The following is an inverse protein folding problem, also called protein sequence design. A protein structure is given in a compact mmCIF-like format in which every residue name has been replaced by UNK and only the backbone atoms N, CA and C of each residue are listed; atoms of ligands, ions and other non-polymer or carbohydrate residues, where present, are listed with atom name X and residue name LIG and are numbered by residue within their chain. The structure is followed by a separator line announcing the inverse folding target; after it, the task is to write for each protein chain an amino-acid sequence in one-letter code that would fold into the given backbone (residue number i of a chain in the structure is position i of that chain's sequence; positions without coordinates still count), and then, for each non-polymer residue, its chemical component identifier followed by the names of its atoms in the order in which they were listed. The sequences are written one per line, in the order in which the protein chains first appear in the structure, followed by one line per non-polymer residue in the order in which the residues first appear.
data_IF_921595444617
#
_entry.id   IF_921595444617
#
_cell.length_a   1.000
_cell.length_b   1.000
_cell.length_c   1.000
_cell.angle_alpha   90.00
_cell.angle_beta   90.00
_cell.angle_gamma   90.00
#
_symmetry.space_group_name_H-M   'P 1'
#
loop_
_entity.id
_entity.type
_entity.pdbx_description
1 polymer ?
#
# COMPACT_ATOMS: atom_id res chain seq x y z
N UNK A 1 -16.07 7.93 -1.19
CA UNK A 1 -15.15 8.59 -1.44
C UNK A 1 -15.83 10.06 -1.39
N UNK A 2 -15.43 11.03 -1.33
CA UNK A 2 -15.71 12.33 -1.37
C UNK A 2 -15.62 12.31 -2.89
N UNK A 3 -16.82 13.26 -3.35
CA UNK A 3 -16.52 13.74 -5.15
C UNK A 3 -15.27 14.11 -5.50
N UNK A 4 -14.52 14.06 -6.47
CA UNK A 4 -13.41 14.95 -6.79
C UNK A 4 -11.84 14.45 -6.32
N UNK A 5 -11.87 13.38 -5.41
CA UNK A 5 -11.02 12.70 -5.42
C UNK A 5 -10.32 11.58 -5.85
N UNK A 6 -9.06 11.32 -6.45
CA UNK A 6 -8.68 10.52 -6.98
C UNK A 6 -8.28 9.64 -5.93
N UNK A 7 -8.87 8.15 -6.76
CA UNK A 7 -8.72 6.95 -5.45
C UNK A 7 -7.07 6.94 -5.48
N UNK A 8 -6.73 6.28 -3.89
CA UNK A 8 -5.29 6.14 -3.52
C UNK A 8 -5.54 5.05 -2.73
N UNK A 9 -5.47 3.52 -3.01
CA UNK A 9 -5.60 2.57 -1.86
C UNK A 9 -4.28 1.91 -1.87
N UNK A 10 -4.22 1.14 -0.44
CA UNK A 10 -3.23 0.44 -0.21
C UNK A 10 -3.83 -1.42 -0.06
N UNK A 11 -2.76 -2.06 -0.28
CA UNK A 11 -3.39 -3.20 -0.31
C UNK A 11 -1.93 -4.11 0.18
N UNK A 12 -2.09 -4.93 1.34
CA UNK A 12 -1.44 -5.66 1.89
C UNK A 12 -0.88 -7.12 1.99
N UNK A 13 -0.25 -7.44 1.15
CA UNK A 13 0.32 -9.31 0.81
C UNK A 13 0.76 -9.53 1.41
N UNK A 14 0.67 -10.13 2.61
CA UNK A 14 2.18 -10.68 3.35
C UNK A 14 2.56 -9.68 4.84
N UNK A 15 1.26 -9.31 4.91
CA UNK A 15 1.88 -7.58 6.42
C UNK A 15 1.27 -8.08 7.31
N UNK A 16 1.78 -9.31 8.38
CA UNK A 16 0.80 -9.53 9.17
C UNK A 16 0.80 -8.97 10.61
N UNK A 17 1.78 -8.25 10.88
CA UNK A 17 1.76 -7.27 12.30
C UNK A 17 1.08 -6.19 12.50
N UNK A 18 0.42 -6.75 13.09
CA UNK A 18 -1.35 -5.33 13.26
C UNK A 18 -0.64 -3.71 13.67
N UNK A 19 0.30 -3.79 14.35
CA UNK A 19 1.48 -2.49 14.32
C UNK A 19 1.66 -1.89 13.23
N UNK A 20 2.14 -2.92 12.33
CA UNK A 20 2.43 -1.91 11.09
C UNK A 20 1.46 -1.82 10.46
N UNK A 21 0.91 -2.32 10.38
CA UNK A 21 -0.66 -1.87 9.73
C UNK A 21 -1.46 -0.62 10.48
N UNK A 22 -1.44 0.05 12.15
CA UNK A 22 -1.73 1.17 12.72
C UNK A 22 -0.56 1.81 11.67
N UNK A 23 0.37 2.04 11.97
CA UNK A 23 1.44 2.81 11.28
C UNK A 23 0.77 3.45 9.81
N UNK A 24 0.91 2.26 9.09
CA UNK A 24 0.88 2.72 7.50
C UNK A 24 -0.85 3.78 7.55
N UNK A 25 -1.62 2.58 8.48
CA UNK A 25 -3.02 3.88 8.54
C UNK A 25 -2.26 4.82 9.12
N UNK A 26 -1.75 5.91 10.02
CA UNK A 26 -1.40 6.68 9.85
C UNK A 26 -0.68 7.56 8.67
N UNK A 27 0.01 6.88 7.89
CA UNK A 27 0.22 7.77 6.44
C UNK A 27 -0.01 7.68 5.67
N UNK A 28 -1.29 7.16 5.53
CA UNK A 28 -1.91 7.22 4.72
C UNK A 28 -3.54 7.88 4.97
N UNK A 29 -3.73 8.51 6.38
CA UNK A 29 -4.62 9.44 6.51
C UNK A 29 -3.76 10.59 6.10
N UNK A 30 -2.49 10.63 6.44
CA UNK A 30 -1.72 11.64 5.98
C UNK A 30 -1.77 12.01 4.31
N UNK A 31 -1.47 11.25 3.68
CA UNK A 31 -0.92 11.25 2.85
C UNK A 31 -2.36 11.09 1.64
N UNK A 32 -3.84 10.94 2.07
CA UNK A 32 -4.63 11.16 1.66
C UNK A 32 -5.10 9.61 0.79
N UNK A 33 -4.66 8.50 1.27
CA UNK A 33 -5.07 7.15 0.82
C UNK A 33 -6.02 6.89 1.68
N UNK A 34 -7.33 6.58 0.99
CA UNK A 34 -9.17 6.39 1.25
C UNK A 34 -8.99 4.67 2.26
N UNK A 35 -8.45 3.47 1.61
CA UNK A 35 -8.67 2.67 2.32
C UNK A 35 -7.48 1.54 2.07
N UNK A 36 -7.45 0.91 3.18
CA UNK A 36 -6.13 -0.62 3.14
C UNK A 36 -6.90 -1.80 2.82
N UNK A 37 -6.63 -2.74 1.61
CA UNK A 37 -6.97 -3.86 1.82
C UNK A 37 -6.37 -4.53 2.23
N UNK A 38 -6.89 -5.66 3.31
CA UNK A 38 -6.19 -6.66 3.95
C UNK A 38 -6.90 -8.21 3.89
N UNK A 39 -5.89 -8.85 3.70
CA UNK A 39 -6.87 -10.75 3.88
C UNK A 39 -7.49 -10.84 4.87
N UNK A 40 -8.37 -11.23 5.26
CA UNK A 40 -9.36 -11.78 6.41
C UNK A 40 -8.35 -13.18 7.03
N UNK A 41 -7.90 -13.71 6.50
CA UNK A 41 -6.48 -14.96 7.26
C UNK A 41 -5.22 -14.38 7.42
N UNK A 42 -4.64 -14.26 8.30
CA UNK A 42 -2.97 -14.20 8.07
C UNK A 42 -2.87 -12.73 9.14
N UNK A 43 -3.81 -12.18 9.27
CA UNK A 43 -3.92 -10.53 9.83
C UNK A 43 -4.74 -10.85 10.87
N UNK A 44 -4.12 -10.36 12.25
CA UNK A 44 -5.30 -10.47 13.79
C UNK A 44 -5.88 -9.40 13.52
N UNK A 45 -6.79 -9.62 14.95
CA UNK A 45 -7.69 -8.54 14.85
C UNK A 45 -6.85 -7.29 15.28
N UNK A 46 -7.62 -5.87 14.91
CA UNK A 46 -6.43 -4.48 14.82
C UNK A 46 -7.21 -3.94 16.56
N UNK A 47 -6.28 -4.69 17.28
CA UNK A 47 -6.14 -4.58 18.48
C UNK A 47 -5.53 -3.31 18.99
N UNK A 48 -5.54 -3.08 20.27
CA UNK A 48 -5.15 -1.70 21.29
C UNK A 48 -3.55 -1.32 20.70
N UNK A 49 -2.96 -1.99 20.25
CA UNK A 49 -1.44 -2.33 19.72
C UNK A 49 -1.48 -1.64 18.46
N UNK A 50 -2.19 -1.93 17.64
CA UNK A 50 -2.87 -1.65 16.35
C UNK A 50 -3.25 0.03 16.34
N UNK A 51 -3.91 0.41 17.39
CA UNK A 51 -4.87 1.69 17.52
C UNK A 51 -3.81 2.30 17.78
N UNK A 52 -2.71 2.03 18.96
CA UNK A 52 -1.85 3.06 19.40
C UNK A 52 -0.78 3.33 18.40
N UNK A 53 -0.30 2.24 17.68
CA UNK A 53 0.63 2.74 16.29
C UNK A 53 -0.26 3.69 15.02
N UNK A 54 -1.09 3.44 15.26
CA UNK A 54 -2.25 4.45 14.22
C UNK A 54 -2.44 5.53 14.84
N UNK A 55 -1.97 5.91 16.30
CA UNK A 55 -2.43 7.47 16.86
C UNK A 55 -3.75 7.90 16.04
N UNK A 56 -4.98 7.20 16.11
CA UNK A 56 -6.26 7.00 15.68
C UNK A 56 -6.53 7.31 14.72
N UNK A 57 -5.86 7.12 13.50
CA UNK A 57 -6.16 7.03 12.35
C UNK A 57 -6.62 5.68 11.39
N UNK A 58 -6.82 4.40 12.61
CA UNK A 58 -7.44 3.77 12.21
C UNK A 58 -9.08 3.88 11.82
N UNK A 59 -9.22 5.02 12.69
CA UNK A 59 -10.98 5.44 12.66
C UNK A 59 -11.37 6.15 11.38
N UNK A 60 -10.17 6.85 10.90
CA UNK A 60 -10.50 7.74 9.97
C UNK A 60 -9.97 7.14 8.06
N UNK A 61 -9.31 6.20 7.90
CA UNK A 61 -9.52 5.50 7.18
C UNK A 61 -9.58 3.86 6.55
N UNK A 62 -10.83 3.71 5.82
CA UNK A 62 -11.46 2.41 5.74
C UNK A 62 -10.38 1.39 5.40
N UNK A 63 -10.14 -0.12 6.39
CA UNK A 63 -9.87 -0.96 6.20
C UNK A 63 -11.03 -2.06 5.76
N UNK A 64 -10.42 -2.79 4.53
CA UNK A 64 -11.49 -3.89 4.03
C UNK A 64 -10.68 -5.17 4.15
N UNK A 65 -11.53 -5.88 4.90
CA UNK A 65 -11.36 -7.21 5.10
C UNK A 65 -11.54 -8.05 3.69
N UNK A 66 -10.67 -8.73 3.29
CA UNK A 66 -11.08 -9.93 1.99
C UNK A 66 -10.59 -11.40 2.03
N UNK A 67 -11.44 -11.76 1.32
CA UNK A 67 -11.55 -13.07 1.27
C UNK A 67 -10.00 -13.42 -0.13
N UNK A 68 -9.63 -12.58 -0.98
CA UNK A 68 -8.57 -13.18 -1.85
C UNK A 68 -8.13 -11.97 -2.70
N UNK A 69 -6.94 -11.62 -1.98
CA UNK A 69 -6.53 -9.96 -2.59
C UNK A 69 -6.17 -10.54 -4.63
N UNK A 70 -6.45 -11.64 -4.97
CA UNK A 70 -6.36 -11.30 -6.64
C UNK A 70 -7.84 -11.33 -7.13
N UNK A 71 -9.03 -11.53 -6.37
CA UNK A 71 -10.13 -10.99 -6.82
C UNK A 71 -10.34 -9.55 -6.39
N UNK A 72 -9.81 -8.95 -5.07
CA UNK A 72 -10.06 -7.86 -5.24
C UNK A 72 -9.02 -7.25 -6.07
N UNK A 73 -7.85 -7.55 -6.72
CA UNK A 73 -7.70 -6.96 -8.06
C UNK A 73 -7.84 -6.75 -8.97
N UNK A 74 -8.52 -7.94 -9.45
CA UNK A 74 -9.39 -7.72 -10.72
C UNK A 74 -10.57 -6.80 -10.44
N UNK A 75 -11.17 -6.63 -9.03
CA UNK A 75 -12.75 -5.51 -8.84
C UNK A 75 -11.57 -4.46 -9.55
N UNK A 76 -10.54 -4.29 -8.74
CA UNK A 76 -9.97 -2.64 -8.65
C UNK A 76 -9.95 -2.22 -9.93
N UNK A 77 -9.30 -3.24 -11.05
CA UNK A 77 -8.95 -3.19 -12.32
C UNK A 77 -10.58 -2.85 -13.35
N UNK A 78 -11.49 -4.03 -13.08
CA UNK A 78 -12.91 -3.44 -13.42
C UNK A 78 -13.34 -2.04 -13.53
N UNK A 79 -12.88 -1.90 -11.99
CA UNK A 79 -13.09 -0.04 -11.94
C UNK A 79 -11.80 1.17 -11.97
N UNK A 80 -11.51 0.48 -13.27
CA UNK A 80 -10.52 1.39 -14.03
C UNK A 80 -9.29 2.11 -13.10
N UNK A 81 -9.16 1.23 -11.84
CA UNK A 81 -8.08 1.13 -10.96
C UNK A 81 -6.52 0.36 -11.21
N UNK A 82 -5.09 1.68 -11.88
CA UNK A 82 -4.29 0.78 -11.41
C UNK A 82 -3.63 0.27 -10.58
N UNK A 83 -2.70 -1.09 -10.40
CA UNK A 83 -2.21 -1.69 -9.20
C UNK A 83 -0.58 -2.11 -9.85
N UNK A 84 0.01 -1.41 -8.75
CA UNK A 84 1.77 -1.36 -8.75
C UNK A 84 1.82 -2.00 -7.90
N UNK A 85 2.75 -3.00 -7.62
CA UNK A 85 3.64 -3.85 -6.61
C UNK A 85 4.69 -3.22 -6.08
N UNK A 86 5.10 -3.10 -5.03
CA UNK A 86 6.17 -2.44 -4.57
C UNK A 86 7.41 -3.95 -4.21
N UNK A 87 8.41 -3.59 -5.15
CA UNK A 87 9.63 -4.93 -5.39
C UNK A 87 11.12 -4.28 -5.34
N UNK A 88 11.72 -5.05 -4.51
CA UNK A 88 13.25 -4.54 -4.22
C UNK A 88 14.21 -4.70 -5.51
N UNK A 89 13.48 -5.77 -6.51
CA UNK A 89 14.75 -5.70 -7.57
C UNK A 89 14.10 -4.94 -8.80
N UNK A 90 12.58 -4.39 -8.91
CA UNK A 90 12.10 -3.91 -9.96
C UNK A 90 13.25 -2.69 -10.45
N UNK A 91 12.97 -2.87 -11.89
CA UNK A 91 14.08 -2.10 -12.94
C UNK A 91 13.54 -0.42 -12.84
N UNK A 92 12.16 -0.28 -12.52
CA UNK A 92 11.57 1.02 -12.64
C UNK A 92 11.97 1.78 -10.93
N UNK A 93 12.09 2.92 -10.68
CA UNK A 93 12.14 3.29 -9.46
C UNK A 93 10.76 4.19 -9.34
N UNK A 94 10.63 4.24 -8.14
CA UNK A 94 9.65 5.15 -7.31
C UNK A 94 8.86 6.34 -8.00
N UNK A 95 10.14 7.00 -8.27
CA UNK A 95 9.68 8.35 -8.64
C UNK A 95 9.15 8.50 -10.15
N UNK A 96 9.56 7.79 -10.99
CA UNK A 96 9.30 7.12 -12.60
C UNK A 96 7.81 6.59 -12.70
N UNK A 97 6.97 6.27 -12.03
CA UNK A 97 6.07 5.89 -11.40
C UNK A 97 4.80 6.96 -11.36
N UNK A 98 3.94 7.10 -12.49
CA UNK A 98 2.42 7.70 -12.24
C UNK A 98 1.65 7.27 -11.35
N UNK A 99 1.54 8.30 -10.14
CA UNK A 99 0.60 8.27 -9.07
C UNK A 99 -0.53 9.07 -9.24
N UNK A 100 -0.20 9.79 -10.03
CA UNK A 100 -1.96 10.78 -10.45
C UNK A 100 -3.25 10.44 -10.83
N UNK A 101 -3.41 9.04 -11.20
CA UNK A 101 -4.22 8.34 -11.83
C UNK A 101 -4.83 7.57 -10.15
N UNK A 102 -6.15 6.98 -10.66
CA UNK A 102 -6.79 5.93 -10.15
C UNK A 102 -5.53 4.83 -9.64
N UNK A 103 -5.35 4.84 -8.63
CA UNK A 103 -4.43 3.56 -8.29
C UNK A 103 -4.24 2.90 -6.80
N UNK A 104 -3.64 1.58 -6.42
CA UNK A 104 -4.16 0.65 -5.71
C UNK A 104 -2.11 0.50 -5.48
N UNK A 105 -1.24 0.26 -4.49
CA UNK A 105 -0.09 0.31 -4.11
C UNK A 105 -0.05 -1.39 -3.18
N UNK A 106 0.57 -2.24 -4.04
CA UNK A 106 0.61 -3.15 -3.10
C UNK A 106 1.85 -3.33 -2.39
N UNK A 107 2.16 -3.56 -0.94
CA UNK A 107 2.85 -3.78 -0.29
C UNK A 107 3.01 -5.21 0.56
N UNK A 108 4.50 -6.03 0.10
CA UNK A 108 5.06 -7.61 0.16
C UNK A 108 5.46 -7.31 1.90
N UNK A 109 5.81 -8.81 2.18
CA UNK A 109 6.41 -9.22 3.23
C UNK A 109 7.86 -8.53 3.02
N UNK A 110 8.18 -8.34 4.30
CA UNK A 110 9.39 -7.27 4.29
C UNK A 110 11.02 -8.78 3.92
N UNK A 111 10.39 -9.87 4.43
CA UNK A 111 11.57 -10.97 3.61
C UNK A 111 11.37 -11.29 2.25
N UNK A 112 9.96 -11.91 1.91
CA UNK A 112 9.87 -12.60 0.68
C UNK A 112 8.96 -11.97 -0.51
N UNK A 113 8.58 -10.29 0.09
CA UNK A 113 8.11 -9.63 -0.82
C UNK A 113 6.53 -9.99 -1.40
N UNK A 114 6.15 -9.10 -2.26
CA UNK A 114 4.95 -9.69 -2.69
C UNK A 114 4.95 -11.20 -3.81
N UNK A 115 3.54 -11.92 -3.11
CA UNK A 115 3.58 -13.15 -4.07
C UNK A 115 3.58 -12.99 -5.40
N UNK A 116 4.02 -14.25 -6.22
CA UNK A 116 4.70 -14.33 -7.89
C UNK A 116 3.04 -13.64 -8.39
N UNK A 117 2.24 -14.48 -8.18
CA UNK A 117 0.68 -13.89 -8.58
C UNK A 117 0.30 -12.89 -8.56
N UNK A 118 0.56 -12.14 -7.43
CA UNK A 118 0.39 -10.32 -7.05
C UNK A 118 0.83 -9.63 -8.60
N UNK A 119 2.11 -9.65 -8.45
CA UNK A 119 3.39 -9.59 -9.18
C UNK A 119 3.24 -9.32 -10.84
N UNK A 120 2.62 -11.08 -11.08
CA UNK A 120 2.20 -11.05 -12.64
C UNK A 120 1.32 -10.05 -12.98
N UNK A 121 0.47 -10.00 -12.14
CA UNK A 121 -1.36 -9.88 -12.20
C UNK A 121 -1.13 -7.88 -12.51
N UNK A 122 -0.27 -7.49 -11.44
CA UNK A 122 0.09 -5.88 -11.71
C UNK A 122 0.67 -5.30 -13.07
N UNK A 123 -0.26 -3.88 -13.33
CA UNK A 123 0.03 -3.12 -14.27
C UNK A 123 1.50 -2.76 -13.93
N UNK A 124 2.02 -2.92 -13.02
CA UNK A 124 3.81 -1.85 -13.02
C UNK A 124 4.07 -2.49 -11.47
N UNK A 125 5.48 -2.35 -11.60
CA UNK A 125 6.43 -2.98 -10.54
C UNK A 125 7.51 -2.19 -10.21
N UNK A 126 8.02 -1.24 -9.53
CA UNK A 126 8.92 -0.23 -9.12
C UNK A 126 9.32 -0.98 -7.88
N UNK A 127 10.55 -0.06 -7.37
CA UNK A 127 11.63 -0.16 -6.25
C UNK A 127 11.65 0.88 -6.13
N UNK A 128 12.33 1.15 -4.40
CA UNK A 128 12.72 2.41 -3.87
C UNK A 128 14.09 2.47 -4.22
N UNK A 129 14.63 3.83 -4.40
CA UNK A 129 15.98 3.30 -4.16
C UNK A 129 16.73 3.57 -3.36
N UNK A 130 17.68 2.52 -2.84
CA UNK A 130 18.39 2.58 -1.57
C UNK A 130 20.02 3.03 -1.64
N UNK A 131 20.61 3.09 -0.80
CA UNK A 131 22.07 3.22 -0.65
C UNK A 131 22.63 2.21 0.22
N UNK A 132 23.72 1.73 0.52
CA UNK A 132 24.57 0.91 1.55
C UNK A 132 23.76 -0.60 1.09
N UNK A 133 24.25 -1.05 1.95
CA UNK A 133 24.11 -3.03 2.07
C UNK A 133 22.95 -3.35 2.71
N UNK A 134 22.12 -2.40 3.59
CA UNK A 134 20.32 -3.13 3.44
C UNK A 134 19.84 -3.35 2.61
N UNK A 135 19.12 -4.79 2.89
CA UNK A 135 18.36 -4.63 1.52
C UNK A 135 16.81 -4.71 1.54
N UNK A 136 16.34 -3.68 2.66
CA UNK A 136 14.83 -3.21 2.77
C UNK A 136 14.34 -2.68 4.41
N UNK A 137 13.75 -1.99 3.59
CA UNK A 137 13.13 -0.74 4.91
C UNK A 137 12.38 -1.55 5.53
N UNK A 138 11.73 -1.20 6.86
CA UNK A 138 10.57 -1.36 7.43
C UNK A 138 9.62 -1.03 6.75
N UNK A 139 8.37 -2.54 6.48
CA UNK A 139 7.04 -1.85 5.47
C UNK A 139 6.44 -0.88 5.48
N UNK A 140 6.47 -0.61 6.85
CA UNK A 140 5.54 1.16 7.22
C UNK A 140 6.04 2.37 7.16
N UNK A 141 7.64 2.15 6.93
CA UNK A 141 8.42 2.90 6.52
C UNK A 141 8.62 3.51 5.07
N UNK A 142 8.56 1.89 4.12
CA UNK A 142 8.41 2.07 2.63
C UNK A 142 7.08 2.39 2.95
N UNK A 143 6.07 2.18 2.79
CA UNK A 143 4.82 2.72 2.43
C UNK A 143 4.90 4.15 3.22
N UNK A 144 5.40 4.32 3.87
CA UNK A 144 4.85 6.24 4.10
C UNK A 144 5.95 6.92 3.06
N UNK A 145 7.03 6.64 2.12
CA UNK A 145 7.88 6.93 1.51
C UNK A 145 6.95 7.49 0.38
N UNK A 146 6.06 6.12 -0.27
CA UNK A 146 5.53 5.84 -1.34
C UNK A 146 4.57 6.51 -1.37
N UNK A 147 3.88 6.69 -0.17
CA UNK A 147 2.69 7.42 0.34
C UNK A 147 2.72 8.81 -0.39
N UNK A 148 3.93 9.44 0.04
CA UNK A 148 4.53 10.62 0.37
C UNK A 148 4.91 11.15 -1.02
N UNK A 149 5.14 10.06 -1.92
CA UNK A 149 5.94 10.32 -3.68
C UNK A 149 4.30 10.98 -4.05
N UNK A 150 3.24 10.11 -3.53
CA UNK A 150 1.89 10.04 -4.45
C UNK A 150 1.43 11.59 -4.23
N UNK A 151 1.29 11.71 -2.60
CA UNK A 151 0.80 13.10 -2.46
C UNK A 151 1.42 14.30 -3.10
N UNK A 152 3.06 14.21 -3.47
CA UNK A 152 3.56 14.84 -4.24
C UNK A 152 3.39 14.99 -5.40
N UNK A 153 2.92 14.00 -5.73
CA UNK A 153 2.78 14.37 -7.52
C UNK A 153 1.55 14.70 -7.62
N UNK A 154 0.49 14.19 -6.97
CA UNK A 154 -0.86 14.51 -6.81
C UNK A 154 -1.03 16.40 -6.28
N UNK A 155 -0.07 16.94 -5.99
CA UNK A 155 -0.24 18.29 -5.51
C UNK A 155 0.30 19.01 -6.03
N UNK A 156 1.16 18.71 -7.15
CA UNK A 156 2.12 19.61 -7.98
C UNK A 156 1.41 19.00 -9.78
N UNK A 157 0.32 18.43 -9.76
CA UNK A 157 -0.01 18.11 -11.14
C UNK A 157 -0.99 19.31 -11.38
#
# INVERSE_FOLDING_TARGET
MSQGETPLFLMMDGVTDVRNIGAIARSAVCCGAQAIIIPDKGVGALNEDAVKSSAGALELVQVCRVNSLLKALDTLHLNGIKVFTSEMKAAKKLYDVNFTEPCCVVMGNEELGVQTYMSKAADDRFSIPMKGSFDSLNVSVATGIILYEALKQRITA
#
